data_IF_559029482143
#
_entry.id   IF_559029482143
#
_cell.length_a   1.000
_cell.length_b   1.000
_cell.length_c   1.000
_cell.angle_alpha   90.00
_cell.angle_beta   90.00
_cell.angle_gamma   90.00
#
_symmetry.space_group_name_H-M   'P 1'
#
loop_
_entity.id
_entity.type
_entity.pdbx_description
1 polymer ?
#
# COMPACT_ATOMS: atom_id res chain seq x y z
N UNK A 1 -22.66 -3.44 8.02
CA UNK A 1 -21.66 -2.21 7.08
C UNK A 1 -20.87 -3.13 5.89
N UNK A 2 -21.14 -3.14 4.56
CA UNK A 2 -20.61 -3.90 3.93
C UNK A 2 -19.58 -3.63 3.50
N UNK A 3 -17.60 -3.55 4.00
CA UNK A 3 -16.72 -3.79 4.05
C UNK A 3 -16.67 -3.71 2.25
N UNK A 4 -16.30 -2.71 1.28
CA UNK A 4 -16.28 -2.44 0.19
C UNK A 4 -14.90 -2.79 -0.17
N UNK A 5 -14.78 -4.28 -0.72
CA UNK A 5 -13.35 -4.90 -0.51
C UNK A 5 -12.61 -4.27 -2.15
N UNK A 6 -11.73 -2.53 -1.62
CA UNK A 6 -11.01 -2.21 -2.81
C UNK A 6 -9.93 -3.47 -3.34
N UNK A 7 -10.33 -3.35 -4.42
CA UNK A 7 -9.17 -4.06 -5.60
C UNK A 7 -8.14 -3.50 -6.18
N UNK A 8 -7.70 -3.66 -5.90
CA UNK A 8 -6.32 -2.99 -5.70
C UNK A 8 -5.57 -4.11 -7.44
N UNK A 9 -5.23 -3.16 -8.13
CA UNK A 9 -4.26 -3.92 -9.17
C UNK A 9 -3.08 -4.21 -9.23
N UNK A 10 -2.51 -5.41 -9.70
CA UNK A 10 -1.49 -6.07 -9.14
C UNK A 10 -0.24 -4.94 -9.30
N UNK A 11 -0.23 -4.19 -10.53
CA UNK A 11 0.41 -3.02 -11.30
C UNK A 11 0.75 -2.14 -9.92
N UNK A 12 -0.65 -1.51 -9.41
CA UNK A 12 -0.54 -0.45 -8.35
C UNK A 12 0.20 -1.30 -6.83
N UNK A 13 -0.40 -2.64 -6.72
CA UNK A 13 0.62 -3.25 -5.43
C UNK A 13 2.23 -3.14 -5.41
N UNK A 14 2.49 -3.09 -7.26
CA UNK A 14 3.85 -3.60 -7.19
C UNK A 14 5.02 -2.05 -7.51
N UNK A 15 3.77 -1.12 -7.57
CA UNK A 15 4.31 0.35 -7.76
C UNK A 15 4.58 0.76 -6.29
N UNK A 16 3.61 0.23 -5.34
CA UNK A 16 3.30 0.78 -3.73
C UNK A 16 4.43 0.09 -3.10
N UNK A 17 4.65 -1.32 -3.28
CA UNK A 17 6.03 -2.26 -2.58
C UNK A 17 7.48 -1.32 -3.33
N UNK A 18 7.33 -0.80 -4.56
CA UNK A 18 8.80 -0.82 -4.78
C UNK A 18 9.53 1.20 -4.63
N UNK A 19 7.81 1.47 -4.06
CA UNK A 19 8.25 2.79 -3.74
C UNK A 19 8.49 2.55 -2.36
N UNK A 20 7.96 2.05 -1.47
CA UNK A 20 8.51 1.88 0.20
C UNK A 20 9.94 1.52 0.13
N UNK A 21 10.06 0.40 -0.71
CA UNK A 21 12.10 -0.19 -0.72
C UNK A 21 12.74 0.80 -1.39
N UNK A 22 12.02 1.54 -2.42
CA UNK A 22 13.64 2.27 -2.70
C UNK A 22 13.69 4.06 -2.69
N UNK A 23 12.51 4.07 -1.41
CA UNK A 23 12.43 5.43 -0.68
C UNK A 23 12.34 4.77 0.40
N UNK A 24 13.11 3.44 0.65
CA UNK A 24 13.35 3.10 2.51
C UNK A 24 12.03 4.03 3.32
N UNK A 25 10.75 4.36 2.71
CA UNK A 25 9.77 4.44 3.80
C UNK A 25 9.64 3.70 4.63
N UNK A 26 8.69 3.92 5.99
CA UNK A 26 7.88 3.28 6.93
C UNK A 26 6.98 2.96 5.83
N UNK A 27 5.88 1.72 6.40
CA UNK A 27 4.52 1.77 6.18
C UNK A 27 4.13 2.50 6.40
N UNK A 28 4.02 3.41 7.51
CA UNK A 28 2.96 4.36 7.74
C UNK A 28 3.15 5.78 6.43
N UNK A 29 4.36 5.61 6.45
CA UNK A 29 4.74 6.75 5.60
C UNK A 29 4.50 6.72 3.92
N UNK A 30 4.63 5.68 3.85
CA UNK A 30 3.86 4.73 2.20
C UNK A 30 2.77 4.57 2.16
N UNK A 31 1.88 4.40 3.37
CA UNK A 31 0.61 4.18 3.19
C UNK A 31 -0.21 5.36 2.97
N UNK A 32 0.26 6.64 3.98
CA UNK A 32 0.14 7.88 3.88
C UNK A 32 -0.36 8.04 2.38
N UNK A 33 1.13 8.08 1.70
CA UNK A 33 1.57 8.92 0.76
C UNK A 33 0.59 8.00 -0.60
N UNK A 34 0.07 7.15 -0.14
CA UNK A 34 -0.43 6.18 -1.57
C UNK A 34 -1.79 6.12 -0.94
N UNK A 35 -2.56 6.90 -0.10
CA UNK A 35 -3.84 6.88 0.10
C UNK A 35 -4.36 5.05 0.79
N UNK A 36 -3.16 4.34 1.31
CA UNK A 36 -3.56 3.04 1.86
C UNK A 36 -3.64 2.68 3.35
N UNK A 37 -4.59 1.90 3.68
CA UNK A 37 -5.12 1.36 4.78
C UNK A 37 -3.18 1.15 5.06
N UNK A 38 -2.55 1.21 5.77
CA UNK A 38 -1.15 0.48 6.99
C UNK A 38 -1.35 -0.25 6.71
N UNK A 39 -2.53 -1.58 6.94
CA UNK A 39 -2.40 -3.03 7.45
C UNK A 39 -2.50 -3.30 5.64
N UNK A 40 -3.31 -2.77 4.59
CA UNK A 40 -3.12 -2.86 3.61
C UNK A 40 -1.60 -3.51 2.82
N UNK A 41 -0.90 -1.90 3.15
CA UNK A 41 0.54 -1.99 2.77
C UNK A 41 1.34 -2.98 3.33
N UNK A 42 1.57 -3.28 4.40
CA UNK A 42 2.38 -3.90 5.34
C UNK A 42 1.92 -5.17 4.98
N UNK A 43 1.11 -6.03 4.41
CA UNK A 43 0.37 -7.15 4.05
C UNK A 43 1.09 -7.26 2.44
N UNK A 44 1.53 -5.91 1.91
CA UNK A 44 1.95 -6.51 0.50
C UNK A 44 3.70 -6.23 0.64
N UNK A 45 4.02 -5.55 1.33
CA UNK A 45 5.82 -4.72 1.50
C UNK A 45 6.12 -6.71 2.58
#
# INVERSE_FOLDING_TARGET
MSRKTQRYSKEFKAEAVRTVLENQLSISEGASRLSLPEGTLGQWV
#
